data_IF_220481419840
#
_entry.id   IF_220481419840
#
_cell.length_a   1.000
_cell.length_b   1.000
_cell.length_c   1.000
_cell.angle_alpha   90.00
_cell.angle_beta   90.00
_cell.angle_gamma   90.00
#
_symmetry.space_group_name_H-M   'P 1'
#
loop_
_entity.id
_entity.type
_entity.pdbx_description
1 polymer ?
#
# COMPACT_ATOMS: atom_id res chain seq x y z
N UNK A 1 -2.35 -69.33 5.49
CA UNK A 1 -2.97 -68.13 6.08
C UNK A 1 -1.73 -67.59 6.33
N UNK A 2 -0.23 -67.33 5.57
CA UNK A 2 0.98 -66.70 5.73
C UNK A 2 0.59 -65.25 4.48
N UNK A 3 -0.42 -65.58 3.34
CA UNK A 3 -0.02 -64.12 3.18
C UNK A 3 -1.52 -63.49 2.51
N UNK A 4 -2.26 -63.57 3.78
CA UNK A 4 -3.36 -62.34 4.27
C UNK A 4 -2.79 -61.24 5.13
N UNK A 5 -1.92 -62.07 6.22
CA UNK A 5 -0.91 -61.40 7.41
C UNK A 5 -0.34 -60.07 6.51
N UNK A 6 0.53 -61.48 5.42
CA UNK A 6 2.01 -60.43 4.75
C UNK A 6 0.61 -59.21 3.96
N UNK A 7 -0.02 -59.35 3.36
CA UNK A 7 -1.04 -58.13 2.83
C UNK A 7 -1.48 -57.57 3.60
N UNK A 8 -2.30 -57.75 4.64
CA UNK A 8 -2.47 -56.88 5.43
C UNK A 8 -1.46 -55.65 6.15
N UNK A 9 -0.05 -56.17 5.89
CA UNK A 9 1.30 -55.49 6.90
C UNK A 9 1.45 -54.61 5.31
N UNK A 10 1.52 -55.31 4.62
CA UNK A 10 2.08 -53.79 3.19
C UNK A 10 1.11 -52.92 3.15
N UNK A 11 -0.42 -53.18 3.07
CA UNK A 11 -1.65 -52.54 3.32
C UNK A 11 -1.83 -51.03 4.17
N UNK A 12 -1.31 -51.74 5.37
CA UNK A 12 -1.14 -50.65 6.66
C UNK A 12 0.31 -50.04 6.42
N UNK A 13 1.65 -50.30 5.99
CA UNK A 13 2.56 -49.83 6.10
C UNK A 13 2.27 -48.08 4.54
N UNK A 14 1.49 -48.61 3.61
CA UNK A 14 1.42 -47.84 2.16
C UNK A 14 0.61 -46.67 3.03
N UNK A 15 -0.56 -47.35 3.85
CA UNK A 15 -1.61 -45.82 4.61
C UNK A 15 -0.37 -44.97 5.05
N UNK A 16 0.31 -45.67 6.25
CA UNK A 16 1.13 -44.49 6.66
C UNK A 16 2.26 -43.71 5.80
N UNK A 17 2.54 -44.34 4.60
CA UNK A 17 3.69 -43.59 3.91
C UNK A 17 2.37 -42.73 3.36
N UNK A 18 1.55 -43.18 2.88
CA UNK A 18 0.76 -41.61 2.12
C UNK A 18 -0.20 -41.17 3.33
N UNK A 19 -0.24 -41.28 4.33
CA UNK A 19 -0.47 -39.86 5.48
C UNK A 19 0.63 -39.65 5.74
N UNK A 20 2.01 -39.96 5.69
CA UNK A 20 3.30 -39.11 5.76
C UNK A 20 3.27 -38.07 4.69
N UNK A 21 3.43 -38.49 3.39
CA UNK A 21 3.32 -37.59 2.07
C UNK A 21 2.47 -36.00 2.01
N UNK A 22 0.69 -36.43 2.40
CA UNK A 22 -0.10 -35.65 2.27
C UNK A 22 -0.06 -34.88 3.60
N UNK A 23 0.56 -34.84 4.98
CA UNK A 23 0.95 -34.26 6.29
C UNK A 23 2.29 -33.25 5.42
N UNK A 24 3.47 -33.94 4.44
CA UNK A 24 4.23 -33.16 4.50
C UNK A 24 3.71 -32.17 3.13
N UNK A 25 3.05 -32.83 2.39
CA UNK A 25 2.63 -31.64 1.05
C UNK A 25 1.61 -30.58 1.62
N UNK A 26 1.19 -30.61 2.81
CA UNK A 26 -0.23 -29.87 3.60
C UNK A 26 0.68 -29.07 4.47
N UNK A 27 1.82 -29.05 4.93
CA UNK A 27 2.65 -28.46 5.83
C UNK A 27 3.49 -27.45 4.62
N UNK A 28 4.24 -27.87 3.51
CA UNK A 28 4.78 -27.28 2.88
C UNK A 28 3.62 -25.71 2.05
N UNK A 29 2.55 -26.36 2.07
CA UNK A 29 1.54 -25.75 1.40
C UNK A 29 0.85 -24.65 2.19
N UNK A 30 0.85 -24.36 3.75
CA UNK A 30 0.66 -23.86 4.69
C UNK A 30 1.43 -22.91 5.14
N UNK A 31 2.65 -23.39 5.19
CA UNK A 31 3.93 -22.80 5.00
C UNK A 31 3.98 -21.51 3.79
N UNK A 32 4.01 -22.20 2.69
CA UNK A 32 4.48 -21.45 1.46
C UNK A 32 3.04 -20.19 1.10
N UNK A 33 1.35 -20.30 1.90
CA UNK A 33 0.72 -19.52 1.97
C UNK A 33 0.88 -18.43 2.86
N UNK A 34 1.68 -18.68 4.39
CA UNK A 34 1.55 -17.99 5.35
C UNK A 34 3.18 -17.07 4.48
N UNK A 35 4.11 -17.13 4.08
CA UNK A 35 4.82 -16.60 3.88
C UNK A 35 4.68 -15.58 2.93
N UNK A 36 3.43 -16.10 1.28
CA UNK A 36 3.04 -14.93 0.82
C UNK A 36 2.62 -13.99 1.16
N UNK A 37 1.65 -14.49 2.04
CA UNK A 37 0.51 -13.31 2.72
C UNK A 37 1.44 -11.93 3.21
N UNK A 38 2.24 -12.87 4.43
CA UNK A 38 3.42 -12.10 5.59
C UNK A 38 4.40 -10.86 4.76
N UNK A 39 4.84 -11.07 3.65
CA UNK A 39 5.66 -10.77 2.49
C UNK A 39 4.80 -9.67 1.49
N UNK A 40 3.61 -9.79 1.23
CA UNK A 40 2.89 -9.16 0.68
C UNK A 40 2.34 -7.93 1.85
N UNK A 41 1.92 -8.49 3.09
CA UNK A 41 1.50 -7.21 4.00
C UNK A 41 2.81 -6.40 4.39
N UNK A 42 4.07 -6.86 4.90
CA UNK A 42 5.27 -6.17 4.67
C UNK A 42 5.66 -4.81 3.59
N UNK A 43 5.45 -5.50 2.51
CA UNK A 43 5.63 -4.44 1.56
C UNK A 43 4.68 -3.55 1.40
N UNK A 44 3.31 -3.52 1.18
CA UNK A 44 2.50 -2.52 1.42
C UNK A 44 2.61 -1.50 2.32
N UNK A 45 2.81 -2.13 3.62
CA UNK A 45 3.04 -1.49 4.40
C UNK A 45 4.28 -0.48 4.43
N UNK A 46 5.65 -1.27 3.79
CA UNK A 46 6.82 -0.41 3.72
C UNK A 46 6.69 0.86 2.51
N UNK A 47 5.90 0.22 1.72
CA UNK A 47 5.40 1.54 0.41
C UNK A 47 4.60 2.50 0.92
N UNK A 48 3.78 2.23 2.18
CA UNK A 48 2.87 3.29 2.60
C UNK A 48 3.64 3.76 3.48
N UNK A 49 4.64 3.26 4.12
CA UNK A 49 5.62 4.37 4.93
C UNK A 49 6.48 5.27 4.17
N UNK A 50 6.93 4.90 3.56
CA UNK A 50 7.59 5.69 2.76
C UNK A 50 6.97 6.81 2.06
N UNK A 51 5.73 6.84 1.28
CA UNK A 51 4.89 7.44 0.91
C UNK A 51 4.59 8.38 1.20
N UNK A 52 3.80 8.30 2.60
CA UNK A 52 3.71 9.42 3.94
C UNK A 52 4.75 9.77 4.41
N UNK A 53 5.78 9.20 4.31
CA UNK A 53 7.26 10.37 4.95
C UNK A 53 7.38 11.17 3.36
N UNK A 54 7.40 11.23 2.67
CA UNK A 54 7.64 12.10 1.51
C UNK A 54 6.09 13.17 1.58
N UNK A 55 5.44 12.83 1.43
CA UNK A 55 4.11 13.59 1.88
C UNK A 55 4.19 14.97 2.70
N UNK A 56 4.32 14.25 4.55
CA UNK A 56 4.47 15.27 5.28
C UNK A 56 5.68 15.60 5.35
N UNK A 57 6.83 15.05 5.05
CA UNK A 57 7.97 16.55 4.84
C UNK A 57 8.05 17.52 3.32
N UNK A 58 6.94 17.04 2.17
CA UNK A 58 6.51 17.91 1.53
C UNK A 58 5.97 19.09 1.99
N UNK A 59 5.08 18.38 2.74
CA UNK A 59 3.81 19.76 3.39
C UNK A 59 4.32 20.35 4.34
N UNK A 60 5.71 19.73 5.51
CA UNK A 60 6.54 20.75 6.33
C UNK A 60 7.20 21.41 5.90
N UNK A 61 7.67 21.69 4.56
CA UNK A 61 8.88 22.20 3.59
C UNK A 61 8.07 23.59 3.43
N UNK A 62 6.67 23.64 3.26
CA UNK A 62 6.31 25.27 3.14
C UNK A 62 5.87 25.24 1.59
N UNK A 63 5.81 26.36 0.93
CA UNK A 63 5.46 26.90 -0.42
C UNK A 63 6.01 26.21 -1.21
N UNK A 64 5.79 24.88 -2.36
CA UNK A 64 6.58 24.47 -3.77
C UNK A 64 6.24 24.55 -4.98
N UNK A 65 6.27 24.34 -6.02
CA UNK A 65 6.18 24.52 -7.22
C UNK A 65 4.75 23.55 -7.57
N UNK A 66 4.27 24.26 -8.00
CA UNK A 66 2.81 23.32 -8.57
C UNK A 66 3.41 21.80 -9.19
N UNK A 67 4.49 22.42 -9.93
CA UNK A 67 4.76 20.88 -11.02
C UNK A 67 5.17 20.02 -10.17
N UNK A 68 6.20 20.40 -8.92
CA UNK A 68 6.61 19.38 -7.86
C UNK A 68 5.51 18.76 -6.94
N UNK A 69 4.75 19.87 -6.94
CA UNK A 69 3.23 19.14 -5.66
C UNK A 69 2.55 18.01 -7.09
N UNK A 70 2.15 18.55 -8.67
CA UNK A 70 1.86 17.28 -9.20
C UNK A 70 2.33 16.32 -9.52
N UNK A 71 3.80 16.18 -9.76
CA UNK A 71 4.65 14.61 -9.58
C UNK A 71 4.24 14.51 -8.04
N UNK A 72 4.60 14.69 -7.10
CA UNK A 72 4.34 14.43 -6.03
C UNK A 72 2.69 13.25 -5.63
N UNK A 73 1.63 14.05 -5.64
CA UNK A 73 0.51 13.32 -5.74
C UNK A 73 0.12 12.30 -7.14
N UNK A 74 0.51 12.40 -8.09
CA UNK A 74 0.90 11.40 -9.19
C UNK A 74 1.36 10.16 -8.82
N UNK A 75 2.74 10.42 -7.74
CA UNK A 75 3.25 9.02 -7.58
C UNK A 75 2.80 8.34 -6.68
N UNK A 76 1.67 9.33 -6.02
CA UNK A 76 1.43 9.14 -4.13
C UNK A 76 -0.71 8.60 -4.50
N UNK A 77 -0.62 8.63 -5.67
CA UNK A 77 -2.13 8.23 -6.26
C UNK A 77 -2.98 7.30 -5.44
N UNK A 78 -2.05 6.11 -4.68
CA UNK A 78 -3.11 4.80 -4.17
C UNK A 78 -3.25 5.07 -3.12
N UNK A 79 -2.78 6.45 -2.30
CA UNK A 79 -2.79 6.56 -0.75
C UNK A 79 -2.70 7.86 -0.45
N UNK A 80 -3.27 8.52 -1.37
CA UNK A 80 -3.58 9.80 -0.80
C UNK A 80 -5.25 9.94 -1.39
N UNK A 81 -5.92 10.63 -0.73
CA UNK A 81 -7.33 10.85 -1.46
C UNK A 81 -7.58 13.01 -1.38
N UNK A 82 -7.37 13.38 -2.57
CA UNK A 82 -7.31 14.52 -3.31
C UNK A 82 -8.31 15.42 -2.64
N UNK A 83 -8.04 16.01 -1.81
CA UNK A 83 -9.41 17.33 -1.35
C UNK A 83 -9.97 18.33 -2.13
N UNK A 84 -10.79 18.42 -3.12
CA UNK A 84 -11.01 19.62 -3.89
C UNK A 84 -10.49 20.98 -3.40
N UNK A 85 -9.90 22.31 -4.06
CA UNK A 85 -9.48 22.81 -3.11
C UNK A 85 -9.47 24.07 -4.65
N UNK A 86 -9.67 25.57 -4.41
CA UNK A 86 -9.80 26.57 -5.39
C UNK A 86 -8.88 27.24 -4.85
N UNK A 87 -8.03 27.50 -6.00
CA UNK A 87 -6.47 28.38 -5.84
C UNK A 87 -6.48 28.94 -7.03
N UNK A 88 -5.78 30.34 -6.62
CA UNK A 88 -5.31 30.84 -7.78
C UNK A 88 -6.80 31.36 -8.74
N UNK A 89 -7.26 31.28 -8.13
CA UNK A 89 -8.61 31.64 -9.14
C UNK A 89 -9.46 30.34 -10.28
N UNK A 90 -8.53 29.05 -9.56
CA UNK A 90 -9.25 28.01 -10.38
C UNK A 90 -9.28 26.48 -9.14
N UNK A 91 -10.48 25.95 -10.00
CA UNK A 91 -11.04 24.68 -8.78
C UNK A 91 -9.77 23.87 -9.54
N UNK A 92 -9.53 23.47 -8.41
CA UNK A 92 -8.51 21.83 -8.25
C UNK A 92 -9.46 20.90 -8.00
N UNK A 93 -9.37 20.11 -8.90
CA UNK A 93 -10.35 18.85 -8.72
C UNK A 93 -9.86 17.47 -8.53
N UNK A 94 -8.74 17.36 -9.32
CA UNK A 94 -7.96 16.30 -9.63
C UNK A 94 -6.53 17.16 -10.07
N UNK A 95 -5.24 15.67 -9.67
CA UNK A 95 -3.68 16.37 -9.61
C UNK A 95 -3.67 17.19 -11.07
N UNK A 96 -4.02 16.89 -12.13
CA UNK A 96 -3.73 17.40 -13.39
C UNK A 96 -4.74 18.82 -13.68
N UNK A 97 -5.26 19.46 -12.92
CA UNK A 97 -5.44 20.74 -13.17
C UNK A 97 -4.95 21.74 -12.23
N UNK A 98 -3.23 21.21 -11.96
CA UNK A 98 -2.34 21.96 -11.54
C UNK A 98 -1.48 22.31 -13.17
N UNK A 99 -1.72 21.60 -13.92
CA UNK A 99 -0.78 21.88 -14.87
C UNK A 99 -0.64 23.33 -15.45
N UNK A 100 -1.96 24.34 -15.60
CA UNK A 100 -1.88 25.72 -15.67
C UNK A 100 -1.10 26.67 -14.86
N UNK A 101 -0.84 25.71 -13.57
CA UNK A 101 -0.23 26.45 -12.33
C UNK A 101 0.92 26.16 -11.73
N UNK A 102 2.03 25.80 -13.18
CA UNK A 102 3.10 25.26 -12.84
C UNK A 102 4.37 26.44 -12.79
N UNK A 103 4.05 27.39 -12.94
CA UNK A 103 5.19 28.88 -12.61
C UNK A 103 4.57 29.02 -11.34
N UNK A 104 3.81 29.34 -10.98
CA UNK A 104 2.84 29.30 -9.24
C UNK A 104 3.60 27.95 -8.12
N UNK A 105 3.80 28.76 -6.94
CA UNK A 105 4.18 27.97 -5.66
C UNK A 105 2.68 27.47 -5.03
N UNK A 106 2.47 26.42 -4.69
CA UNK A 106 1.49 25.80 -3.75
C UNK A 106 1.96 25.53 -2.60
N UNK A 107 1.22 25.85 -1.19
CA UNK A 107 1.36 25.17 0.31
C UNK A 107 0.36 23.87 -0.06
N UNK A 108 0.91 22.67 0.20
CA UNK A 108 0.12 21.40 0.53
C UNK A 108 0.11 21.55 1.99
N UNK A 109 -1.19 21.24 2.43
CA UNK A 109 -1.35 20.26 3.84
C UNK A 109 -1.62 18.82 3.44
N UNK A 110 -1.13 18.11 4.38
CA UNK A 110 -1.75 16.79 4.46
C UNK A 110 -2.09 16.01 6.08
N UNK A 111 -3.59 15.53 6.05
CA UNK A 111 -4.53 15.23 7.52
C UNK A 111 -3.94 13.97 6.93
N UNK A 112 -3.89 13.05 8.11
CA UNK A 112 -3.80 11.71 8.19
C UNK A 112 -5.32 11.19 8.81
N UNK A 113 -5.27 10.29 7.80
CA UNK A 113 -6.96 9.31 8.18
C UNK A 113 -6.30 8.38 8.89
N UNK A 114 -6.16 8.04 10.25
CA UNK A 114 -5.73 7.27 11.14
C UNK A 114 -6.25 5.74 11.35
N UNK A 115 -7.24 5.42 10.27
CA UNK A 115 -8.17 4.24 10.51
C UNK A 115 -7.95 3.52 8.85
N UNK A 116 -7.24 4.24 7.84
CA UNK A 116 -7.31 3.40 6.42
C UNK A 116 -5.48 3.44 6.06
N UNK A 117 -5.05 4.36 6.97
CA UNK A 117 -4.05 4.69 6.28
C UNK A 117 -3.70 5.11 4.66
N UNK A 118 -4.65 6.61 4.40
CA UNK A 118 -5.26 7.04 3.44
C UNK A 118 -5.17 8.45 3.61
N UNK A 119 -3.97 9.78 3.10
CA UNK A 119 -3.73 10.71 3.10
C UNK A 119 -4.86 11.63 2.77
N UNK A 120 -5.34 12.54 3.47
CA UNK A 120 -6.15 13.69 2.77
C UNK A 120 -5.14 14.88 2.82
N UNK A 121 -5.42 15.19 1.47
CA UNK A 121 -4.44 16.44 0.68
C UNK A 121 -4.67 17.36 0.77
N UNK A 122 -4.95 18.32 1.33
CA UNK A 122 -5.80 19.90 1.03
C UNK A 122 -4.01 20.72 0.21
N UNK A 123 -4.84 21.80 -0.80
CA UNK A 123 -3.72 22.79 -1.78
C UNK A 123 -4.55 24.08 -0.88
N UNK A 124 -3.32 24.76 -0.78
CA UNK A 124 -3.41 25.84 -0.65
C UNK A 124 -2.57 27.07 -1.16
N UNK A 125 -3.14 28.08 -1.18
CA UNK A 125 -2.31 29.47 -2.13
C UNK A 125 -0.97 29.76 -1.03
N UNK A 126 0.22 29.99 -1.22
CA UNK A 126 1.40 30.53 -1.44
C UNK A 126 1.30 30.91 0.42
N UNK A 127 0.25 32.27 -0.19
CA UNK A 127 0.39 33.24 0.88
C UNK A 127 -0.71 33.15 2.33
N UNK A 128 -1.31 31.97 1.69
CA UNK A 128 -2.35 31.50 2.73
C UNK A 128 -1.94 30.50 3.80
N UNK A 129 -2.04 31.76 5.05
CA UNK A 129 -1.52 31.43 6.12
C UNK A 129 -2.14 30.89 7.59
N UNK A 130 -3.18 30.44 6.91
CA UNK A 130 -4.49 30.07 8.02
C UNK A 130 -4.10 28.46 8.35
N UNK A 131 -3.53 28.34 9.41
CA UNK A 131 -3.52 27.39 10.04
C UNK A 131 -4.83 26.24 10.02
#
# INVERSE_FOLDING_TARGET
MDNEVGNSIHIMINLIVIAAVIGMITFFTNLGQAFSREQLDKTANLTKAVYSSDLILAAAHGPVPAASVYVLLQRNEQVIEFQPSYIYSKWITKPEDLMPLFDRKIRMKVHDDDEDGIYYVELREENDTRA
#
